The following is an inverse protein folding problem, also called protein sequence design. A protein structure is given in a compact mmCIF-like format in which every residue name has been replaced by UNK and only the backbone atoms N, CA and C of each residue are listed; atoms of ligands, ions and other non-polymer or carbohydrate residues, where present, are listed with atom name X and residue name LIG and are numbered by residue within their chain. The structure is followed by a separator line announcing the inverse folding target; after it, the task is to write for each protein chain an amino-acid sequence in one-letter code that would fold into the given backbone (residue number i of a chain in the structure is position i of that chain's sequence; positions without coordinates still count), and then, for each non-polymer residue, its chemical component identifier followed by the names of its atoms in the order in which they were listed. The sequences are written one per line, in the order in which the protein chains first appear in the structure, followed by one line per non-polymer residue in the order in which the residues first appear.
data_IF_067698192962
#
_entry.id   IF_067698192962
#
_cell.length_a   1.000
_cell.length_b   1.000
_cell.length_c   1.000
_cell.angle_alpha   90.00
_cell.angle_beta   90.00
_cell.angle_gamma   90.00
#
_symmetry.space_group_name_H-M   'P 1'
#
loop_
_entity.id
_entity.type
_entity.pdbx_description
1 polymer ?
#
# COMPACT_ATOMS: atom_id res chain seq x y z
N UNK A 1 23.71 -2.17 -35.38
CA UNK A 1 23.32 -1.63 -34.09
C UNK A 1 21.67 -1.01 -33.69
N UNK A 2 20.80 -2.33 -33.56
CA UNK A 2 19.31 -2.26 -33.29
C UNK A 2 18.97 -1.87 -32.32
N UNK A 3 17.60 -1.07 -32.06
CA UNK A 3 17.09 -0.33 -31.05
C UNK A 3 16.76 -1.40 -30.18
N UNK A 4 16.56 -1.01 -28.71
CA UNK A 4 15.54 -1.77 -27.81
C UNK A 4 16.29 -1.49 -26.33
N UNK A 5 15.39 -0.83 -25.78
CA UNK A 5 15.00 -0.67 -24.31
C UNK A 5 14.57 0.69 -23.90
N UNK A 6 13.60 0.76 -24.26
CA UNK A 6 12.65 2.62 -23.77
C UNK A 6 11.73 1.48 -23.29
N UNK A 7 11.53 1.38 -21.42
CA UNK A 7 10.66 0.94 -21.11
C UNK A 7 10.69 1.89 -19.31
N UNK A 8 12.37 2.10 -18.48
CA UNK A 8 11.97 2.54 -17.61
C UNK A 8 12.00 4.03 -17.23
N UNK A 9 10.70 4.96 -17.78
CA UNK A 9 10.58 6.39 -17.79
C UNK A 9 9.99 6.26 -16.39
N UNK A 10 10.93 6.53 -15.50
CA UNK A 10 10.69 7.04 -13.83
C UNK A 10 9.54 7.91 -14.01
N UNK A 11 8.68 7.83 -13.07
CA UNK A 11 7.53 9.31 -12.98
C UNK A 11 8.38 10.52 -12.99
N UNK A 12 7.87 11.33 -14.04
CA UNK A 12 8.50 12.64 -14.23
C UNK A 12 8.34 13.19 -12.72
N UNK A 13 8.85 13.79 -12.15
CA UNK A 13 9.16 14.23 -10.67
C UNK A 13 8.35 15.93 -11.11
N UNK A 14 6.66 15.79 -11.30
CA UNK A 14 6.33 17.03 -10.99
C UNK A 14 6.13 17.36 -9.66
N UNK A 15 6.53 19.15 -9.61
CA UNK A 15 7.12 19.73 -8.19
C UNK A 15 6.20 19.38 -7.00
N UNK A 16 6.82 17.93 -6.32
CA UNK A 16 6.38 17.47 -4.81
C UNK A 16 5.09 18.32 -4.58
N UNK A 17 5.87 19.58 -4.50
CA UNK A 17 5.12 20.70 -3.68
C UNK A 17 3.54 20.93 -4.06
N UNK A 18 3.37 20.52 -5.30
CA UNK A 18 1.49 21.12 -6.08
C UNK A 18 0.42 19.89 -5.54
N UNK A 19 1.43 18.42 -5.44
CA UNK A 19 0.52 17.27 -5.04
C UNK A 19 0.42 16.98 -3.55
N UNK A 20 -1.00 17.16 -3.26
CA UNK A 20 -1.08 16.56 -1.86
C UNK A 20 -0.65 15.60 -1.52
N UNK A 21 0.49 15.97 -0.06
CA UNK A 21 0.55 14.53 0.55
C UNK A 21 0.03 13.79 1.66
N UNK A 22 -0.02 12.42 1.30
CA UNK A 22 -1.04 12.15 2.23
C UNK A 22 -0.07 10.69 3.10
N UNK A 23 -0.09 10.61 4.41
CA UNK A 23 0.55 9.58 4.87
C UNK A 23 -0.60 9.02 5.93
N UNK A 24 -0.79 7.94 5.87
CA UNK A 24 -1.64 6.72 6.29
C UNK A 24 -0.96 6.03 7.43
N UNK A 25 -1.22 6.13 8.68
CA UNK A 25 -0.41 5.13 9.96
C UNK A 25 -1.35 4.02 10.31
N UNK A 26 -0.35 2.98 9.90
CA UNK A 26 -0.91 1.62 10.17
C UNK A 26 -1.90 1.16 8.68
N UNK A 27 -0.89 -0.17 8.51
CA UNK A 27 -1.27 -0.82 7.30
C UNK A 27 -1.94 -1.88 7.93
N UNK A 28 -3.39 -1.39 8.57
CA UNK A 28 -4.53 -2.35 8.94
C UNK A 28 -5.64 -2.48 7.95
N UNK A 29 -6.47 -3.15 8.44
CA UNK A 29 -7.94 -3.56 7.40
C UNK A 29 -8.17 -1.79 6.94
N UNK A 30 -8.02 -0.66 8.07
CA UNK A 30 -8.55 0.39 7.52
C UNK A 30 -7.45 0.78 6.79
N UNK A 31 -6.16 0.73 7.34
CA UNK A 31 -5.26 1.74 6.31
C UNK A 31 -5.38 1.21 4.82
N UNK A 32 -5.52 0.22 4.72
CA UNK A 32 -5.39 -0.50 3.19
C UNK A 32 -6.64 -0.11 2.39
N UNK A 33 -7.56 0.05 3.41
CA UNK A 33 -9.29 0.27 2.88
C UNK A 33 -8.65 1.96 2.58
N UNK A 34 -8.60 2.36 3.08
CA UNK A 34 -7.86 4.14 2.81
C UNK A 34 -7.09 4.14 1.58
N UNK A 35 -6.10 3.31 1.46
CA UNK A 35 -5.08 3.33 0.46
C UNK A 35 -5.38 3.12 -0.93
N UNK A 36 -6.96 2.21 -0.84
CA UNK A 36 -7.35 1.67 -2.19
C UNK A 36 -8.61 2.79 -2.66
N UNK A 37 -9.34 3.79 -1.29
CA UNK A 37 -10.15 4.47 -2.07
C UNK A 37 -9.40 5.59 -2.31
N UNK A 38 -8.29 5.90 -2.23
CA UNK A 38 -7.38 7.18 -2.32
C UNK A 38 -6.84 6.81 -3.51
N UNK A 39 -6.40 5.66 -4.18
CA UNK A 39 -5.95 5.04 -5.35
C UNK A 39 -6.04 5.85 -6.67
N UNK A 40 -6.78 6.64 -7.23
CA UNK A 40 -7.16 7.37 -8.04
C UNK A 40 -7.32 8.90 -7.52
N UNK A 41 -6.89 9.50 -6.64
CA UNK A 41 -6.54 10.51 -6.14
C UNK A 41 -5.89 11.20 -6.52
N UNK A 42 -5.60 12.32 -7.40
CA UNK A 42 -4.10 13.34 -7.75
C UNK A 42 -3.14 13.37 -6.27
N UNK A 43 -2.49 12.36 -5.56
CA UNK A 43 -1.89 12.67 -4.81
C UNK A 43 -1.21 11.73 -4.45
N UNK A 44 0.38 11.94 -3.67
CA UNK A 44 1.29 11.19 -3.20
C UNK A 44 1.11 10.44 -1.80
N UNK A 45 0.81 9.42 -1.73
CA UNK A 45 0.21 8.58 -0.55
C UNK A 45 1.25 7.66 -0.61
N UNK A 46 1.45 7.80 0.90
CA UNK A 46 2.67 6.70 1.90
C UNK A 46 1.83 6.05 3.12
N UNK A 47 2.33 4.94 2.86
CA UNK A 47 1.21 4.37 3.89
C UNK A 47 2.76 3.02 4.65
N UNK A 48 2.59 3.87 6.20
CA UNK A 48 3.31 3.33 6.89
C UNK A 48 2.68 2.48 8.15
N UNK A 49 3.50 1.22 8.30
CA UNK A 49 3.15 0.37 9.32
C UNK A 49 4.36 0.24 9.96
N UNK A 50 3.92 -0.11 11.67
CA UNK A 50 4.92 -0.72 12.58
C UNK A 50 5.19 -2.20 11.95
N UNK A 51 4.19 -3.16 11.36
CA UNK A 51 4.50 -4.75 10.87
C UNK A 51 4.24 -4.56 9.59
N UNK A 52 4.33 -5.16 9.04
CA UNK A 52 4.12 -5.03 7.46
C UNK A 52 2.87 -6.68 7.10
N UNK A 53 2.44 -6.87 8.47
CA UNK A 53 1.42 -8.39 8.44
C UNK A 53 0.30 -7.82 9.01
N UNK A 54 -1.16 -7.74 8.24
CA UNK A 54 -2.40 -7.76 9.04
C UNK A 54 -2.75 -9.10 9.72
N UNK A 55 -2.45 -8.92 10.91
CA UNK A 55 -2.60 -10.11 11.95
C UNK A 55 -4.75 -9.96 12.19
N UNK A 56 -4.95 -10.81 11.13
CA UNK A 56 -6.78 -10.27 11.64
C UNK A 56 -6.72 -11.18 12.63
N UNK A 57 -6.33 -11.13 13.90
CA UNK A 57 -6.23 -12.16 15.10
C UNK A 57 -7.68 -13.30 15.27
N UNK A 58 -9.16 -13.12 14.72
CA UNK A 58 -9.62 -13.68 14.76
C UNK A 58 -9.78 -15.65 14.27
N UNK A 59 -8.91 -15.07 12.96
CA UNK A 59 -8.18 -16.70 12.81
C UNK A 59 -6.88 -17.87 13.76
N UNK A 60 -6.38 -16.79 14.34
CA UNK A 60 -5.89 -17.29 15.11
C UNK A 60 -6.08 -18.33 16.50
N UNK A 61 -7.66 -17.80 17.32
CA UNK A 61 -8.48 -18.04 17.53
C UNK A 61 -8.53 -19.52 16.81
N UNK A 62 -9.11 -19.61 16.08
CA UNK A 62 -9.70 -21.06 14.91
C UNK A 62 -8.27 -21.96 14.48
N UNK A 63 -7.47 -21.55 14.44
CA UNK A 63 -6.06 -22.25 14.29
C UNK A 63 -5.69 -22.94 15.55
N UNK A 64 -6.00 -21.89 16.98
CA UNK A 64 -5.27 -22.45 17.99
C UNK A 64 -6.71 -23.52 18.73
N UNK A 65 -6.89 -23.60 18.10
CA UNK A 65 -8.11 -25.20 18.72
C UNK A 65 -8.70 -25.62 17.92
N UNK A 66 -7.30 -25.92 16.60
CA UNK A 66 -7.24 -27.19 16.12
C UNK A 66 -8.64 -27.53 14.93
N UNK A 67 -9.42 -26.69 15.01
CA UNK A 67 -10.98 -27.14 14.03
C UNK A 67 -10.62 -26.85 12.56
N UNK A 68 -9.37 -26.72 12.13
CA UNK A 68 -9.31 -26.73 10.93
C UNK A 68 -8.24 -27.82 10.15
N UNK A 69 -8.96 -29.06 9.76
CA UNK A 69 -7.72 -30.00 8.77
C UNK A 69 -7.69 -29.21 7.41
#
# INVERSE_FOLDING_TARGET
MSNQHEEDRAPEARNRADRPSVLIVGGGFGGIAVARALAHVDADITVIDKQNHHVFQPLLYQVATASLS
#
